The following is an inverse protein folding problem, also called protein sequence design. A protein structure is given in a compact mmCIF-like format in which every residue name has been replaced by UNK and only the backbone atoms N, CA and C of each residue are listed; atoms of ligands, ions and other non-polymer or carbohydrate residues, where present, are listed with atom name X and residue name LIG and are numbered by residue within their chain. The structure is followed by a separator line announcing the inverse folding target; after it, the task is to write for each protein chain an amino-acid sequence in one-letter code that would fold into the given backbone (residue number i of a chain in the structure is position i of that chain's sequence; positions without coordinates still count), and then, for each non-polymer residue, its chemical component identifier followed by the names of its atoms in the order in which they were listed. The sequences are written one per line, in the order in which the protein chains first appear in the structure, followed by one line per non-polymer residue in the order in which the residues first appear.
data_IF_585092707232
#
_entry.id   IF_585092707232
#
_cell.length_a   1.000
_cell.length_b   1.000
_cell.length_c   1.000
_cell.angle_alpha   90.00
_cell.angle_beta   90.00
_cell.angle_gamma   90.00
#
_symmetry.space_group_name_H-M   'P 1'
#
loop_
_entity.id
_entity.type
_entity.pdbx_description
1 polymer ?
#
# COMPACT_ATOMS: atom_id res chain seq x y z
N UNK A 1 -4.99 29.42 -9.18
CA UNK A 1 -5.02 29.19 -7.56
C UNK A 1 -6.89 28.63 -8.40
N UNK A 2 -7.35 26.98 -7.78
CA UNK A 2 -8.36 26.76 -7.40
C UNK A 2 -8.04 24.60 -7.60
N UNK A 3 -6.86 24.17 -7.40
CA UNK A 3 -7.06 22.80 -7.37
C UNK A 3 -7.39 22.20 -5.99
N UNK A 4 -7.70 23.32 -5.36
CA UNK A 4 -7.54 22.62 -3.72
C UNK A 4 -9.22 22.32 -3.38
N UNK A 5 -9.60 22.01 -4.33
CA UNK A 5 -12.02 22.97 -3.80
C UNK A 5 -12.16 21.30 -4.54
N UNK A 6 -11.62 20.43 -4.84
CA UNK A 6 -12.18 18.88 -5.13
C UNK A 6 -11.87 17.86 -3.97
N UNK A 7 -11.03 18.13 -3.24
CA UNK A 7 -10.67 16.79 -2.36
C UNK A 7 -11.30 16.85 -0.87
N UNK A 8 -12.62 18.08 -0.72
CA UNK A 8 -13.33 17.97 0.60
C UNK A 8 -14.70 18.93 -0.06
N UNK A 9 -15.77 17.50 -0.01
CA UNK A 9 -16.99 17.80 -0.48
C UNK A 9 -17.55 16.64 -1.21
N UNK A 10 -18.42 15.79 -0.86
CA UNK A 10 -19.22 16.00 0.08
C UNK A 10 -20.65 15.26 0.09
N UNK A 11 -21.08 13.95 0.73
CA UNK A 11 -22.16 13.19 1.34
C UNK A 11 -23.04 12.26 0.33
N UNK A 12 -22.69 11.26 0.34
CA UNK A 12 -24.25 9.90 0.37
C UNK A 12 -24.96 9.87 -0.43
N UNK A 13 -25.40 8.42 -1.08
CA UNK A 13 -25.97 7.88 -0.68
C UNK A 13 -25.82 6.33 -1.14
N UNK A 14 -26.42 5.29 -0.44
CA UNK A 14 -26.45 4.03 0.12
C UNK A 14 -26.44 2.96 -0.97
N UNK A 15 -25.50 1.82 -0.91
CA UNK A 15 -25.96 0.22 -1.19
C UNK A 15 -24.94 -0.76 -0.93
N UNK A 16 -25.05 -1.90 0.28
CA UNK A 16 -23.92 -2.31 0.32
C UNK A 16 -24.48 -3.56 -1.45
N UNK A 17 -23.36 -3.40 -2.71
CA UNK A 17 -22.87 -4.35 -3.38
C UNK A 17 -22.01 -5.19 -3.05
N UNK A 18 -22.67 -6.43 -3.16
CA UNK A 18 -21.50 -7.45 -3.05
C UNK A 18 -21.71 -7.96 -4.53
N UNK A 19 -20.29 -7.24 -5.36
CA UNK A 19 -19.35 -7.74 -6.30
C UNK A 19 -18.10 -8.14 -6.23
N UNK A 20 -17.48 -9.30 -6.14
CA UNK A 20 -16.85 -10.25 -7.34
C UNK A 20 -15.46 -9.89 -6.81
N UNK A 21 -14.81 -10.81 -6.17
CA UNK A 21 -13.50 -10.82 -6.61
C UNK A 21 -13.05 -11.18 -8.03
N UNK A 22 -12.10 -9.84 -8.49
CA UNK A 22 -11.97 -9.14 -9.42
C UNK A 22 -10.33 -8.66 -9.37
N UNK A 23 -9.93 -9.13 -10.19
CA UNK A 23 -8.29 -8.72 -10.53
C UNK A 23 -7.89 -7.16 -10.68
N UNK A 24 -7.25 -6.54 -9.32
CA UNK A 24 -6.89 -5.31 -9.48
C UNK A 24 -7.47 -4.69 -7.88
N UNK A 25 -8.13 -5.00 -7.38
CA UNK A 25 -8.98 -3.87 -6.14
C UNK A 25 -7.60 -3.56 -5.79
N UNK A 26 -7.87 -2.08 -6.13
CA UNK A 26 -7.34 -1.38 -5.26
C UNK A 26 -7.30 -1.48 -3.28
N UNK A 27 -6.28 -1.80 -2.82
CA UNK A 27 -6.52 -1.87 -1.64
C UNK A 27 -7.38 -1.21 -0.76
N UNK A 28 -8.03 -1.99 -0.41
CA UNK A 28 -9.15 -1.15 0.51
C UNK A 28 -8.83 -0.66 1.46
N UNK A 29 -9.62 0.75 2.27
CA UNK A 29 -8.60 1.02 3.03
C UNK A 29 -8.69 0.98 4.48
N UNK A 30 -7.24 0.66 4.98
CA UNK A 30 -6.83 0.48 6.56
C UNK A 30 -7.94 0.91 7.78
N UNK A 31 -9.03 0.07 7.72
CA UNK A 31 -9.89 -0.01 8.67
C UNK A 31 -9.61 -0.30 9.98
N UNK A 32 -9.63 0.99 11.37
CA UNK A 32 -9.26 1.13 12.77
C UNK A 32 -10.58 0.47 13.50
N UNK A 33 -10.10 -1.18 13.98
CA UNK A 33 -11.21 -1.69 14.45
C UNK A 33 -10.96 -1.30 16.39
N UNK A 34 -12.01 -1.52 16.68
CA UNK A 34 -12.03 -0.99 18.59
C UNK A 34 -11.63 -2.25 19.42
N UNK A 35 -11.51 -3.45 18.77
CA UNK A 35 -11.22 -4.65 19.37
C UNK A 35 -10.45 -5.17 18.62
N UNK A 36 -8.99 -6.02 19.43
CA UNK A 36 -7.87 -6.74 18.38
C UNK A 36 -7.58 -5.72 17.33
N UNK A 37 -6.53 -6.34 16.47
CA UNK A 37 -6.03 -5.39 15.04
C UNK A 37 -4.41 -5.67 14.91
N UNK A 38 -4.00 -5.19 14.12
CA UNK A 38 -2.54 -5.06 13.98
C UNK A 38 -2.47 -3.57 15.00
N UNK A 39 -1.21 -3.11 15.15
CA UNK A 39 -0.24 -1.98 15.95
C UNK A 39 -0.43 -1.30 14.81
N UNK A 40 -1.36 0.22 15.31
CA UNK A 40 -1.03 1.09 14.54
C UNK A 40 0.46 1.51 13.66
N UNK A 41 1.03 1.76 15.14
CA UNK A 41 2.77 2.29 14.18
C UNK A 41 3.08 1.63 13.65
N UNK A 42 3.18 -0.06 14.08
CA UNK A 42 4.21 -0.73 13.42
C UNK A 42 3.22 -1.31 12.22
N UNK A 43 2.06 -1.32 11.39
CA UNK A 43 1.12 -1.23 10.49
C UNK A 43 1.82 0.25 9.35
N UNK A 44 1.65 1.14 10.05
CA UNK A 44 2.13 2.63 9.17
C UNK A 44 3.66 2.40 8.67
N UNK A 45 4.68 2.07 9.91
CA UNK A 45 6.22 1.69 9.89
C UNK A 45 6.39 0.60 8.83
N UNK A 46 5.60 -0.51 8.67
CA UNK A 46 5.77 -1.24 7.86
C UNK A 46 5.05 -0.54 6.29
N UNK A 47 4.19 -0.13 6.20
CA UNK A 47 3.55 0.14 4.81
C UNK A 47 4.32 1.74 4.25
N UNK A 48 4.92 2.56 5.26
CA UNK A 48 6.06 3.27 4.69
C UNK A 48 7.52 2.64 4.30
N UNK A 49 7.66 1.37 4.91
CA UNK A 49 8.97 0.92 4.52
C UNK A 49 8.95 0.51 2.70
N UNK A 50 7.38 0.03 2.66
CA UNK A 50 7.33 -0.50 1.13
C UNK A 50 6.87 0.14 0.41
N UNK A 51 6.06 1.43 0.83
CA UNK A 51 6.19 2.71 -0.02
C UNK A 51 7.28 3.45 -0.33
N UNK A 52 8.49 3.42 0.14
CA UNK A 52 9.86 3.76 -0.30
C UNK A 52 10.48 2.83 -0.99
N UNK A 53 10.12 1.89 -1.12
CA UNK A 53 11.02 0.97 -2.20
C UNK A 53 9.90 1.23 -2.98
N UNK A 54 8.82 1.40 -3.50
CA UNK A 54 8.19 1.41 -4.38
C UNK A 54 8.50 2.62 -5.10
N UNK A 55 8.96 3.67 -4.40
CA UNK A 55 9.36 4.82 -5.16
C UNK A 55 10.59 4.75 -5.48
N UNK A 56 11.47 4.10 -4.85
CA UNK A 56 12.72 3.69 -5.34
C UNK A 56 13.08 2.92 -6.70
N UNK A 57 12.19 2.07 -6.58
CA UNK A 57 12.02 1.01 -7.62
C UNK A 57 11.15 2.31 -9.34
N UNK A 58 10.89 2.97 -8.41
CA UNK A 58 9.87 4.04 -9.59
C UNK A 58 11.16 5.25 -10.17
N UNK A 59 11.96 5.72 -9.25
CA UNK A 59 13.05 6.06 -9.55
C UNK A 59 14.30 5.65 -10.37
N UNK A 60 14.03 4.18 -10.22
CA UNK A 60 15.14 3.66 -11.14
C UNK A 60 14.49 2.77 -12.31
N UNK A 61 13.37 3.09 -12.62
CA UNK A 61 12.84 2.77 -13.48
C UNK A 61 12.69 4.50 -14.81
N UNK A 62 12.65 5.15 -13.65
CA UNK A 62 12.19 6.20 -14.90
C UNK A 62 14.10 6.64 -14.93
N UNK A 63 15.25 6.26 -14.34
CA UNK A 63 17.04 6.38 -14.57
C UNK A 63 16.70 6.05 -15.72
N UNK A 64 16.22 4.31 -16.04
CA UNK A 64 16.28 3.60 -17.11
C UNK A 64 15.70 4.25 -18.30
N UNK A 65 14.39 4.71 -18.50
CA UNK A 65 13.83 5.26 -19.36
C UNK A 65 14.87 6.85 -20.17
N UNK A 66 15.27 7.17 -19.15
CA UNK A 66 16.30 8.79 -19.53
C UNK A 66 17.42 8.04 -19.70
N UNK A 67 17.80 6.61 -19.87
CA UNK A 67 19.55 6.02 -20.53
C UNK A 67 20.15 6.45 -19.23
N UNK A 68 20.18 6.40 -17.47
CA UNK A 68 20.56 6.26 -16.75
C UNK A 68 20.75 4.76 -16.29
N UNK A 69 22.17 4.53 -15.84
CA UNK A 69 22.24 3.31 -15.28
C UNK A 69 22.29 3.37 -13.82
N UNK A 70 21.16 2.96 -12.56
CA UNK A 70 20.84 2.69 -11.92
C UNK A 70 20.66 1.47 -11.29
N UNK A 71 21.64 1.22 -10.44
CA UNK A 71 20.95 -0.64 -9.70
C UNK A 71 20.12 0.04 -8.69
N UNK A 72 19.13 -1.37 -9.17
CA UNK A 72 17.70 -1.77 -8.06
C UNK A 72 17.91 -1.97 -6.91
N UNK A 73 17.61 -1.33 -5.67
CA UNK A 73 17.33 -1.13 -4.41
C UNK A 73 17.33 -2.66 -4.29
N UNK A 74 17.87 -3.02 -2.86
CA UNK A 74 18.06 -4.46 -2.37
C UNK A 74 16.38 -4.88 -1.74
N UNK A 75 15.62 -6.05 -2.12
CA UNK A 75 14.39 -6.30 -1.15
C UNK A 75 14.22 -5.12 0.38
N UNK A 76 13.57 -4.92 0.49
CA UNK A 76 13.79 -4.44 2.18
C UNK A 76 13.09 -5.66 2.67
N UNK A 77 13.06 -6.16 3.58
CA UNK A 77 12.53 -6.69 4.95
C UNK A 77 11.99 -6.01 5.65
N UNK A 78 10.34 -6.34 5.38
CA UNK A 78 9.56 -5.22 6.81
C UNK A 78 8.89 -6.63 7.48
N UNK A 79 8.95 -6.35 8.70
CA UNK A 79 8.41 -7.24 9.93
C UNK A 79 6.74 -7.44 9.78
N UNK A 80 6.24 -8.27 9.86
CA UNK A 80 4.55 -7.82 10.16
C UNK A 80 4.43 -7.58 11.54
N UNK A 81 3.11 -6.21 11.52
CA UNK A 81 3.45 -5.81 12.92
C UNK A 81 2.52 -6.76 13.98
N UNK A 82 2.77 -6.54 14.91
CA UNK A 82 2.48 -7.38 15.98
C UNK A 82 0.96 -7.01 16.14
N UNK A 83 0.00 -8.39 17.01
CA UNK A 83 -1.30 -7.93 17.41
C UNK A 83 -1.76 -6.93 18.57
N UNK A 84 -2.50 -6.40 18.61
CA UNK A 84 -3.19 -5.24 19.64
C UNK A 84 -4.41 -5.67 20.16
N UNK A 85 -4.75 -5.79 21.49
CA UNK A 85 -6.03 -6.45 21.86
C UNK A 85 -7.39 -5.13 21.54
N UNK A 86 -7.01 -4.03 21.65
CA UNK A 86 -7.69 -2.85 21.30
C UNK A 86 -7.45 -1.81 20.43
N UNK A 87 -7.88 -1.06 19.48
CA UNK A 87 -7.40 0.02 18.93
C UNK A 87 -6.61 -0.22 17.78
N UNK A 88 -6.48 -1.13 16.82
CA UNK A 88 -5.70 -1.47 16.46
C UNK A 88 -6.05 -0.94 14.81
N UNK A 89 -5.70 -1.62 13.66
CA UNK A 89 -5.82 -1.54 12.01
C UNK A 89 -6.69 -2.87 12.10
N UNK A 90 -7.49 -3.26 11.28
CA UNK A 90 -8.30 -4.64 10.75
C UNK A 90 -7.18 -5.75 10.22
N UNK A 91 -7.20 -6.54 10.91
CA UNK A 91 -6.12 -7.50 10.45
C UNK A 91 -5.86 -7.56 8.87
N UNK A 92 -7.75 -8.16 8.64
CA UNK A 92 -7.30 -8.72 7.14
C UNK A 92 -7.57 -7.07 6.19
N UNK A 93 -7.45 -6.22 6.68
CA UNK A 93 -7.29 -4.98 5.62
C UNK A 93 -5.80 -5.06 5.65
N UNK A 94 -5.11 -4.92 6.78
CA UNK A 94 -3.41 -4.51 6.48
C UNK A 94 -3.14 -5.87 5.73
N UNK A 95 -3.45 -7.24 6.38
CA UNK A 95 -2.70 -8.16 5.16
C UNK A 95 -3.33 -8.34 3.99
N UNK A 96 -4.40 -7.62 3.19
CA UNK A 96 -4.44 -7.19 1.93
C UNK A 96 -3.88 -6.33 1.49
N UNK A 97 -3.69 -5.50 2.24
CA UNK A 97 -2.86 -3.74 1.71
C UNK A 97 -1.12 -4.19 2.06
N UNK A 98 -0.91 -4.89 2.42
CA UNK A 98 0.65 -5.41 2.54
C UNK A 98 0.83 -6.70 1.46
N UNK A 99 0.07 -7.22 1.40
CA UNK A 99 0.21 -8.35 0.23
C UNK A 99 -0.09 -7.23 -1.15
N UNK A 100 -0.71 -6.59 -1.12
CA UNK A 100 -0.83 -5.49 -2.70
C UNK A 100 0.36 -4.60 -3.08
N UNK A 101 0.68 -4.54 -1.77
CA UNK A 101 1.76 -3.48 -2.26
C UNK A 101 3.79 -4.06 -2.22
N UNK A 102 3.29 -5.99 -1.69
CA UNK A 102 4.55 -6.52 -2.00
C UNK A 102 3.89 -7.22 -3.64
N UNK A 103 2.99 -7.79 -3.98
CA UNK A 103 2.85 -8.01 -5.18
C UNK A 103 3.43 -6.78 -6.51
N UNK A 104 2.56 -5.72 -5.82
CA UNK A 104 3.17 -3.96 -6.81
C UNK A 104 5.17 -3.79 -6.96
N UNK A 105 5.73 -4.51 -5.74
CA UNK A 105 6.96 -4.42 -5.80
C UNK A 105 7.57 -5.19 -6.46
N UNK A 106 7.01 -6.80 -6.48
CA UNK A 106 7.28 -7.62 -7.16
C UNK A 106 7.18 -7.28 -9.20
N UNK A 107 6.48 -6.82 -9.26
CA UNK A 107 5.52 -6.50 -10.48
C UNK A 107 6.74 -5.50 -11.05
N UNK A 108 6.93 -4.54 -10.69
CA UNK A 108 7.81 -3.45 -10.85
C UNK A 108 9.28 -4.09 -10.83
N UNK A 109 9.90 -4.98 -10.11
CA UNK A 109 11.06 -5.59 -9.81
C UNK A 109 10.79 -6.75 -11.42
N UNK A 110 10.06 -7.21 -11.89
CA UNK A 110 10.22 -8.23 -12.57
C UNK A 110 9.99 -7.24 -14.23
N UNK A 111 9.41 -5.83 -14.12
CA UNK A 111 9.77 -5.35 -15.07
C UNK A 111 11.63 -4.32 -15.55
N UNK A 112 11.74 -4.20 -14.15
CA UNK A 112 13.32 -3.91 -14.10
C UNK A 112 14.23 -5.61 -14.35
N UNK A 113 13.53 -6.68 -14.71
CA UNK A 113 14.62 -7.66 -14.72
C UNK A 113 15.16 -8.48 -13.39
N UNK A 114 14.80 -8.42 -12.53
CA UNK A 114 14.68 -9.05 -11.05
C UNK A 114 14.20 -9.86 -10.99
#
# INVERSE_FOLDING_TARGET
MGFFSRLFGGQNDGQPKNDKADAGEEPGMLRTVRNGGYDRTQTLLAVDALNRELMMLTEVKEARENGRIMAVPPRQTFNMPNKVGKGGFSEEDVEKYLAYLTDKLEEMRRELGE
#
